data_IF_936155108728
#
_entry.id   IF_936155108728
#
_cell.length_a   1.000
_cell.length_b   1.000
_cell.length_c   1.000
_cell.angle_alpha   90.00
_cell.angle_beta   90.00
_cell.angle_gamma   90.00
#
_symmetry.space_group_name_H-M   'P 1'
#
loop_
_entity.id
_entity.type
_entity.pdbx_description
1 polymer ?
#
# COMPACT_ATOMS: atom_id res chain seq x y z
N UNK A 1 11.89 -18.72 11.86
CA UNK A 1 11.27 -19.40 10.36
C UNK A 1 12.14 -19.11 9.49
N UNK A 2 12.59 -19.73 7.61
CA UNK A 2 13.84 -19.10 7.11
C UNK A 2 12.72 -18.75 6.04
N UNK A 3 12.01 -17.42 5.78
CA UNK A 3 11.17 -17.02 4.65
C UNK A 3 11.99 -16.62 4.02
N UNK A 4 11.82 -16.03 2.66
CA UNK A 4 12.52 -15.64 1.67
C UNK A 4 12.10 -14.33 1.78
N UNK A 5 12.57 -13.14 2.46
CA UNK A 5 12.53 -12.23 2.48
C UNK A 5 12.39 -10.98 1.03
N UNK A 6 12.95 -11.60 -0.22
CA UNK A 6 12.67 -11.05 -1.14
C UNK A 6 11.46 -11.91 -2.41
N UNK A 7 10.84 -12.80 -1.68
CA UNK A 7 9.74 -13.57 -2.63
C UNK A 7 8.50 -13.10 -1.87
N UNK A 8 8.48 -12.92 -0.22
CA UNK A 8 7.06 -12.29 0.19
C UNK A 8 7.34 -10.92 -0.29
N UNK A 9 8.34 -10.07 -0.23
CA UNK A 9 8.07 -8.66 -0.63
C UNK A 9 7.48 -8.53 -2.03
N UNK A 10 8.33 -9.07 -2.79
CA UNK A 10 7.56 -9.47 -4.50
C UNK A 10 6.30 -9.36 -4.13
N UNK A 11 6.01 -10.50 -3.72
CA UNK A 11 4.45 -10.70 -3.92
C UNK A 11 3.40 -9.62 -3.17
N UNK A 12 4.12 -9.45 -2.13
CA UNK A 12 3.29 -8.17 -0.94
C UNK A 12 2.99 -7.15 -2.13
N UNK A 13 4.19 -6.51 -2.97
CA UNK A 13 3.94 -5.23 -4.30
C UNK A 13 3.41 -5.95 -5.38
N UNK A 14 2.86 -6.74 -5.74
CA UNK A 14 2.14 -7.28 -6.52
C UNK A 14 0.80 -7.42 -6.21
N UNK A 15 0.26 -7.63 -5.10
CA UNK A 15 -0.87 -7.14 -4.63
C UNK A 15 -1.55 -5.98 -3.88
N UNK A 16 -0.31 -5.55 -3.44
CA UNK A 16 -0.67 -4.06 -3.59
C UNK A 16 -1.44 -3.15 -4.80
N UNK A 17 -0.14 -3.22 -5.65
CA UNK A 17 -0.05 -3.21 -7.31
C UNK A 17 -1.66 -3.30 -7.36
N UNK A 18 -2.50 -4.47 -7.40
CA UNK A 18 -3.62 -5.20 -8.28
C UNK A 18 -4.69 -4.25 -7.65
N UNK A 19 -4.72 -4.01 -6.08
CA UNK A 19 -5.32 -3.82 -4.95
C UNK A 19 -5.26 -1.66 -5.36
N UNK A 20 -4.37 -0.98 -5.83
CA UNK A 20 -4.37 -0.07 -6.25
C UNK A 20 -5.44 0.08 -7.45
N UNK A 21 -5.05 -0.60 -8.43
CA UNK A 21 -5.92 -0.43 -9.49
C UNK A 21 -7.20 -0.79 -9.61
N UNK A 22 -7.46 -1.54 -8.50
CA UNK A 22 -9.15 -1.80 -8.12
C UNK A 22 -9.40 -0.60 -7.31
N UNK A 23 -8.35 0.12 -6.46
CA UNK A 23 -9.31 1.11 -5.66
C UNK A 23 -9.19 2.42 -6.78
N UNK A 24 -8.90 2.63 -7.73
CA UNK A 24 -8.39 3.57 -8.72
C UNK A 24 -9.52 3.73 -9.56
N UNK A 25 -9.74 2.46 -10.04
CA UNK A 25 -11.51 2.33 -10.93
C UNK A 25 -12.66 2.40 -9.65
N UNK A 26 -12.46 2.29 -8.33
CA UNK A 26 -13.60 2.45 -7.94
C UNK A 26 -13.61 3.92 -7.56
N UNK A 27 -12.94 4.70 -7.13
CA UNK A 27 -12.63 6.33 -7.24
C UNK A 27 -13.57 6.85 -8.47
N UNK A 28 -13.05 6.21 -10.19
CA UNK A 28 -13.32 6.98 -11.27
C UNK A 28 -15.30 6.39 -11.41
N UNK A 29 -15.50 5.39 -10.77
CA UNK A 29 -17.20 4.87 -10.40
C UNK A 29 -18.01 5.58 -9.71
N UNK A 30 -17.22 6.03 -8.65
CA UNK A 30 -17.80 6.18 -7.54
C UNK A 30 -17.47 7.85 -6.47
N UNK A 31 -16.94 8.94 -7.17
CA UNK A 31 -16.09 9.38 -6.86
C UNK A 31 -16.77 10.60 -5.56
N UNK A 32 -17.70 10.54 -5.53
CA UNK A 32 -18.72 11.60 -4.29
C UNK A 32 -18.55 10.75 -3.16
N UNK A 33 -19.03 9.62 -3.39
CA UNK A 33 -19.27 8.56 -2.18
C UNK A 33 -18.58 7.64 -1.83
N UNK A 34 -16.77 7.78 -2.34
CA UNK A 34 -15.71 7.43 -2.00
C UNK A 34 -15.29 8.47 -0.90
N UNK A 35 -15.31 10.19 -1.66
CA UNK A 35 -14.62 11.22 -0.84
C UNK A 35 -15.20 11.62 0.28
N UNK A 36 -17.16 10.82 0.62
CA UNK A 36 -17.68 11.08 1.64
C UNK A 36 -17.46 10.08 2.92
N UNK A 37 -17.13 9.65 2.25
CA UNK A 37 -16.39 7.92 3.16
C UNK A 37 -15.23 8.79 4.17
N UNK A 38 -14.06 8.66 2.76
CA UNK A 38 -12.98 9.19 3.37
C UNK A 38 -13.02 10.46 4.01
N UNK A 39 -13.72 11.50 4.00
CA UNK A 39 -13.92 12.19 4.71
C UNK A 39 -14.53 12.16 6.04
N UNK A 40 -15.79 11.49 5.97
CA UNK A 40 -15.96 10.56 7.19
C UNK A 40 -15.03 10.05 8.67
N UNK A 41 -14.01 9.51 7.90
CA UNK A 41 -12.96 8.63 8.35
C UNK A 41 -11.48 9.60 9.03
N UNK A 42 -11.21 10.32 8.59
CA UNK A 42 -10.27 11.30 9.19
C UNK A 42 -10.73 12.82 9.54
N UNK A 43 -12.08 12.69 9.81
CA UNK A 43 -12.97 13.98 10.39
C UNK A 43 -12.45 14.94 9.95
N UNK A 44 -12.84 15.42 8.25
CA UNK A 44 -12.52 16.22 7.79
C UNK A 44 -13.75 16.51 6.85
N UNK A 45 -13.90 17.85 6.29
CA UNK A 45 -15.05 17.57 5.13
C UNK A 45 -14.32 17.71 3.66
N UNK A 46 -14.26 16.89 3.29
CA UNK A 46 -13.12 16.51 1.50
C UNK A 46 -14.07 17.24 0.31
N UNK A 47 -15.52 17.37 0.88
CA UNK A 47 -16.33 18.04 -0.42
C UNK A 47 -15.97 19.19 -1.14
N UNK A 48 -15.03 19.94 -0.55
CA UNK A 48 -14.46 20.89 -1.59
C UNK A 48 -12.73 20.49 -2.58
N UNK A 49 -13.00 19.00 -2.15
CA UNK A 49 -11.85 18.46 -2.79
C UNK A 49 -12.47 17.89 -4.12
N UNK A 50 -11.58 18.59 -5.26
CA UNK A 50 -12.00 17.76 -6.63
C UNK A 50 -10.51 16.89 -6.96
N UNK A 51 -11.13 15.66 -5.99
CA UNK A 51 -10.24 14.33 -6.67
C UNK A 51 -9.90 13.92 -7.82
N UNK A 52 -9.23 14.65 -8.68
CA UNK A 52 -8.87 14.12 -10.51
C UNK A 52 -8.11 13.07 -10.28
N UNK A 53 -8.56 12.20 -10.70
CA UNK A 53 -7.73 10.79 -11.02
C UNK A 53 -6.84 10.96 -12.63
N UNK A 54 -6.37 11.93 -12.49
CA UNK A 54 -5.61 12.09 -14.01
C UNK A 54 -4.59 10.56 -13.54
N UNK A 55 -3.75 10.62 -15.17
CA UNK A 55 -3.22 9.01 -15.45
C UNK A 55 -1.81 9.25 -14.81
N UNK A 56 -1.41 10.71 -14.71
CA UNK A 56 -0.30 11.13 -14.01
C UNK A 56 -0.37 10.32 -13.00
N UNK A 57 -1.03 10.91 -11.58
CA UNK A 57 -1.56 10.66 -10.25
C UNK A 57 -2.05 9.35 -9.77
N UNK A 58 -2.55 8.48 -10.88
CA UNK A 58 -2.57 7.05 -11.29
C UNK A 58 -1.09 6.50 -11.05
N UNK A 59 -0.36 6.48 -12.40
CA UNK A 59 0.92 5.45 -12.26
C UNK A 59 1.84 5.85 -11.18
N UNK A 60 2.15 7.68 -10.77
CA UNK A 60 3.16 8.20 -9.13
C UNK A 60 2.17 6.90 -8.23
N UNK A 61 1.14 7.05 -8.13
CA UNK A 61 0.23 6.35 -7.20
C UNK A 61 0.94 4.86 -7.11
N UNK A 62 0.33 4.05 -8.22
CA UNK A 62 0.86 3.04 -8.25
C UNK A 62 2.11 2.44 -7.75
N UNK A 63 3.41 3.04 -8.71
CA UNK A 63 4.57 2.81 -8.34
C UNK A 63 5.12 2.95 -6.70
N UNK A 64 4.77 4.22 -6.21
CA UNK A 64 4.72 4.67 -5.26
C UNK A 64 4.43 3.46 -3.98
N UNK A 65 3.21 3.25 -4.41
CA UNK A 65 2.42 2.22 -3.26
C UNK A 65 3.14 0.96 -3.28
N UNK A 66 3.73 0.57 -4.45
CA UNK A 66 4.13 -0.52 -5.03
C UNK A 66 6.01 -0.81 -4.32
N UNK A 67 6.15 0.43 -4.42
CA UNK A 67 7.91 0.25 -3.69
C UNK A 67 7.83 0.29 -2.18
N UNK A 68 7.14 1.26 -2.10
CA UNK A 68 6.74 1.47 -0.09
C UNK A 68 6.62 0.06 -0.19
N UNK A 69 5.49 -0.72 -0.13
CA UNK A 69 4.84 -1.87 0.36
C UNK A 69 6.17 -3.34 0.27
N UNK A 70 6.64 -3.60 -0.42
CA UNK A 70 7.72 -3.97 -1.03
C UNK A 70 9.05 -3.75 0.04
N UNK A 71 9.83 -2.49 0.03
CA UNK A 71 10.50 -1.63 0.81
C UNK A 71 9.92 -2.06 2.49
N UNK A 72 8.73 -1.63 2.74
CA UNK A 72 8.33 -2.05 3.98
C UNK A 72 8.33 -3.71 4.82
N UNK A 73 7.56 -4.43 3.98
CA UNK A 73 7.73 -5.50 3.76
C UNK A 73 9.26 -6.80 3.91
N UNK A 74 10.29 -6.07 3.11
CA UNK A 74 11.78 -6.30 3.26
C UNK A 74 12.38 -6.20 4.16
N UNK A 75 12.12 -5.03 4.63
CA UNK A 75 12.63 -4.77 6.03
C UNK A 75 11.81 -5.28 7.44
N UNK A 76 10.80 -5.61 7.39
CA UNK A 76 10.13 -6.46 8.27
C UNK A 76 11.24 -7.62 8.70
N UNK A 77 10.47 -8.47 7.25
CA UNK A 77 10.86 -9.97 7.80
C UNK A 77 12.34 -9.59 7.66
N UNK A 78 13.55 -8.99 6.89
CA UNK A 78 14.91 -8.73 8.23
C UNK A 78 15.44 -8.52 8.78
N UNK A 79 14.26 -7.85 9.51
CA UNK A 79 14.80 -7.61 10.95
C UNK A 79 14.05 -8.47 11.60
N UNK A 80 12.90 -8.80 11.27
CA UNK A 80 12.89 -10.79 12.05
C UNK A 80 13.49 -12.06 12.50
N UNK A 81 14.43 -12.03 11.15
CA UNK A 81 15.04 -13.02 11.22
C UNK A 81 16.29 -12.77 11.81
N UNK A 82 17.29 -11.47 11.81
CA UNK A 82 17.98 -10.81 12.75
C UNK A 82 17.93 -11.17 13.96
N UNK A 83 16.52 -10.83 14.17
CA UNK A 83 16.02 -11.15 15.93
C UNK A 83 16.15 -12.76 16.25
N UNK A 84 15.27 -12.92 15.47
CA UNK A 84 15.35 -14.45 15.64
C UNK A 84 16.57 -15.43 15.54
N UNK A 85 17.36 -15.38 14.51
CA UNK A 85 18.43 -15.43 14.62
C UNK A 85 19.51 -15.76 15.33
N UNK A 86 19.12 -14.29 16.50
CA UNK A 86 19.65 -13.82 17.75
C UNK A 86 19.36 -14.67 18.89
N UNK A 87 18.93 -15.35 18.76
CA UNK A 87 17.98 -16.26 20.06
C UNK A 87 18.43 -17.59 19.81
N UNK A 88 19.24 -18.39 19.18
CA UNK A 88 19.55 -19.43 19.05
C UNK A 88 21.28 -19.72 19.64
N UNK A 89 21.59 -19.07 20.69
CA UNK A 89 22.47 -18.93 21.74
C UNK A 89 22.59 -18.82 23.17
N UNK A 90 21.70 -19.03 23.47
CA UNK A 90 21.61 -19.73 24.99
C UNK A 90 20.94 -21.13 25.06
#
# INVERSE_FOLDING_TARGET
>A
MRINSVKLATVTAVYVAAVWVLCSVAIVVAPNALRTISGAMVHLDLSQWSWDMALDTFVVGLLAWTLFSWVTVWSIVTVYQRLLGGSTYE
#
